data_IF_913033657291
#
_entry.id   IF_913033657291
#
_cell.length_a   1.000
_cell.length_b   1.000
_cell.length_c   1.000
_cell.angle_alpha   90.00
_cell.angle_beta   90.00
_cell.angle_gamma   90.00
#
_symmetry.space_group_name_H-M   'P 1'
#
loop_
_entity.id
_entity.type
_entity.pdbx_description
1 polymer ?
#
# COMPACT_ATOMS: atom_id res chain seq x y z
N UNK A 1 24.05 18.42 16.99
CA UNK A 1 23.92 17.64 15.70
C UNK A 1 22.31 17.59 15.22
N UNK A 2 22.49 17.19 14.11
CA UNK A 2 21.27 17.29 13.16
C UNK A 2 20.03 16.05 14.18
N UNK A 3 20.35 15.00 14.89
CA UNK A 3 19.50 14.23 15.82
C UNK A 3 18.94 14.70 17.05
N UNK A 4 20.09 15.56 17.43
CA UNK A 4 19.59 16.19 18.89
C UNK A 4 18.68 17.78 18.60
N UNK A 5 18.88 18.11 17.39
CA UNK A 5 18.22 19.25 17.07
C UNK A 5 16.58 18.91 16.48
N UNK A 6 16.25 17.53 15.90
CA UNK A 6 15.20 16.97 15.79
C UNK A 6 14.54 16.83 16.96
N UNK A 7 15.28 15.97 17.78
CA UNK A 7 14.68 15.41 19.26
C UNK A 7 13.81 16.69 19.80
N UNK A 8 14.69 17.62 19.73
CA UNK A 8 14.54 19.52 20.45
C UNK A 8 13.57 19.91 19.98
N UNK A 9 13.47 19.94 18.54
CA UNK A 9 12.16 20.51 17.79
C UNK A 9 10.84 19.42 18.10
N UNK A 10 11.27 18.63 17.78
CA UNK A 10 9.79 17.33 18.31
C UNK A 10 9.18 17.78 19.61
N UNK A 11 9.75 17.76 21.11
CA UNK A 11 9.63 17.94 22.32
C UNK A 11 9.36 19.23 22.33
N UNK A 12 9.53 20.40 21.44
CA UNK A 12 9.21 21.53 21.63
C UNK A 12 7.43 21.02 20.61
N UNK A 13 7.74 20.94 19.26
CA UNK A 13 6.26 20.60 18.98
C UNK A 13 5.14 19.93 19.76
N UNK A 14 5.91 18.73 20.49
CA UNK A 14 4.48 18.34 21.42
C UNK A 14 4.09 19.22 22.62
N UNK A 15 4.69 19.92 23.67
CA UNK A 15 4.20 20.76 24.48
C UNK A 15 3.47 21.84 23.32
N UNK A 16 3.66 22.90 22.37
CA UNK A 16 3.44 23.79 21.65
C UNK A 16 1.52 23.58 20.92
N UNK A 17 1.35 22.75 20.38
CA UNK A 17 0.97 21.74 19.26
C UNK A 17 0.02 21.03 20.11
N UNK A 18 0.35 20.13 21.06
CA UNK A 18 -0.75 19.16 21.92
C UNK A 18 -0.81 19.46 23.44
N UNK A 19 0.01 20.55 24.22
CA UNK A 19 -0.28 20.28 25.38
C UNK A 19 0.32 19.20 26.29
N UNK A 20 1.25 18.44 25.52
CA UNK A 20 1.72 17.63 26.06
C UNK A 20 2.51 17.47 27.11
N UNK A 21 2.22 16.68 28.35
CA UNK A 21 2.71 16.78 29.32
C UNK A 21 4.41 16.70 29.40
N UNK A 22 5.39 17.34 29.85
CA UNK A 22 6.81 17.48 29.58
C UNK A 22 7.66 15.90 30.45
N UNK A 23 7.35 15.66 31.50
CA UNK A 23 7.91 15.11 32.27
C UNK A 23 7.10 13.57 31.72
N UNK A 24 5.92 13.52 31.30
CA UNK A 24 5.17 12.31 30.67
C UNK A 24 5.54 11.66 29.32
N UNK A 25 6.14 12.99 28.59
CA UNK A 25 6.45 12.45 27.38
C UNK A 25 8.32 12.50 27.63
N UNK A 26 9.39 12.84 28.33
CA UNK A 26 10.19 12.56 28.27
C UNK A 26 10.48 11.13 29.08
N UNK A 27 9.62 10.76 29.71
CA UNK A 27 9.36 9.17 30.33
C UNK A 27 9.12 8.17 29.55
N UNK A 28 8.21 8.34 29.05
CA UNK A 28 7.40 7.35 27.28
C UNK A 28 8.64 7.61 26.54
N UNK A 29 9.93 8.45 26.36
CA UNK A 29 10.65 8.42 25.10
C UNK A 29 11.87 8.01 25.85
N UNK A 30 12.42 7.87 26.98
CA UNK A 30 13.35 7.41 28.08
C UNK A 30 13.05 5.81 27.83
N UNK A 31 12.03 5.53 28.01
CA UNK A 31 11.83 4.00 28.43
C UNK A 31 11.97 3.52 26.89
N UNK A 32 11.61 3.98 25.87
CA UNK A 32 11.18 3.50 24.65
C UNK A 32 12.87 3.28 24.02
N UNK A 33 13.55 4.22 24.53
CA UNK A 33 15.33 3.94 24.32
C UNK A 33 15.65 3.12 25.02
N UNK A 34 15.36 2.86 25.96
CA UNK A 34 16.10 1.66 27.01
C UNK A 34 15.44 0.44 26.38
N UNK A 35 14.33 0.12 26.05
CA UNK A 35 13.24 -0.97 25.59
C UNK A 35 13.61 -2.15 26.31
N UNK A 36 13.31 -2.11 27.72
CA UNK A 36 13.29 -2.62 28.73
C UNK A 36 11.99 -3.55 29.36
N UNK A 37 11.09 -3.24 28.86
CA UNK A 37 9.64 -3.57 28.51
C UNK A 37 8.41 -4.23 27.50
N UNK A 38 7.66 -4.21 27.09
CA UNK A 38 6.59 -4.08 26.79
C UNK A 38 6.20 -3.01 26.53
N UNK A 39 5.43 -2.66 25.05
CA UNK A 39 4.93 -1.63 24.81
C UNK A 39 3.27 -1.43 25.60
N UNK A 40 3.29 -0.28 25.99
CA UNK A 40 1.99 0.00 27.20
C UNK A 40 1.74 1.46 26.47
N UNK A 41 0.41 1.69 25.86
CA UNK A 41 -0.64 1.11 25.54
C UNK A 41 -0.04 -0.36 24.68
N UNK A 42 -0.91 -1.44 24.46
CA UNK A 42 -0.28 -2.97 23.73
C UNK A 42 -0.61 -2.23 21.95
N UNK A 43 -1.68 -1.25 21.44
CA UNK A 43 -1.61 -1.10 20.22
C UNK A 43 -0.73 0.06 19.37
N UNK A 44 -0.35 1.07 20.42
CA UNK A 44 0.84 2.39 20.44
C UNK A 44 0.92 3.20 21.58
N UNK A 45 2.14 2.94 21.43
CA UNK A 45 2.35 4.36 22.69
C UNK A 45 1.62 5.91 22.53
N UNK A 46 1.38 6.29 23.77
CA UNK A 46 0.79 7.70 23.63
C UNK A 46 1.01 8.69 23.18
N UNK A 47 2.07 9.13 23.36
CA UNK A 47 3.30 10.23 22.65
C UNK A 47 2.87 9.52 20.53
N UNK A 48 3.47 8.82 20.97
CA UNK A 48 3.97 7.79 19.11
C UNK A 48 2.46 8.11 18.42
N UNK A 49 1.50 8.01 18.67
CA UNK A 49 0.01 7.76 18.21
C UNK A 49 -0.51 8.76 17.77
N UNK A 50 0.42 10.24 18.97
CA UNK A 50 0.13 11.97 18.09
C UNK A 50 0.80 12.11 17.34
N UNK A 51 1.98 11.52 17.36
CA UNK A 51 2.93 11.82 16.57
C UNK A 51 2.42 11.48 15.36
N UNK A 52 2.50 10.34 14.95
CA UNK A 52 1.86 9.01 13.67
C UNK A 52 0.70 10.29 13.35
N UNK A 53 0.02 10.12 13.87
CA UNK A 53 -2.04 10.27 13.73
C UNK A 53 -1.38 11.98 12.79
N UNK A 54 -0.72 13.12 13.04
CA UNK A 54 -0.81 13.74 12.34
C UNK A 54 0.16 13.93 11.45
N UNK A 55 1.50 13.22 11.32
CA UNK A 55 2.06 12.54 10.37
C UNK A 55 0.85 11.51 8.86
N UNK A 56 0.39 10.72 9.83
CA UNK A 56 -1.09 10.41 8.39
C UNK A 56 -1.59 11.88 8.23
N UNK A 57 -2.22 12.22 8.97
CA UNK A 57 -3.31 13.66 8.10
C UNK A 57 -2.61 14.27 7.45
N UNK A 58 -1.21 14.48 7.19
CA UNK A 58 -0.41 15.35 6.44
C UNK A 58 -0.50 14.58 5.41
N UNK A 59 -0.01 13.38 5.24
CA UNK A 59 0.74 12.87 4.32
C UNK A 59 -0.80 11.87 3.44
N UNK A 60 -1.84 11.06 4.47
CA UNK A 60 -3.35 10.55 3.90
C UNK A 60 -3.88 11.33 3.52
N UNK A 61 -4.17 12.47 4.27
CA UNK A 61 -5.24 13.37 4.35
C UNK A 61 -4.91 14.98 3.43
N UNK A 62 -3.87 14.64 2.58
CA UNK A 62 -3.64 16.22 2.25
C UNK A 62 -3.39 16.96 3.28
N UNK A 63 -3.20 17.03 4.67
CA UNK A 63 -3.55 18.38 5.33
C UNK A 63 -4.73 18.73 5.98
N UNK A 64 -6.04 17.85 5.16
CA UNK A 64 -7.42 17.90 5.46
C UNK A 64 -8.03 16.57 6.07
N UNK A 65 -8.09 16.19 7.43
CA UNK A 65 -8.18 15.27 7.86
C UNK A 65 -10.28 15.00 7.72
N UNK A 66 -10.70 13.99 7.91
CA UNK A 66 -12.06 13.74 8.13
C UNK A 66 -12.42 14.42 9.44
N UNK A 67 -13.53 14.84 9.95
CA UNK A 67 -14.22 14.89 11.06
C UNK A 67 -14.26 13.74 12.22
N UNK A 68 -13.50 13.85 13.12
CA UNK A 68 -13.03 12.47 14.10
C UNK A 68 -11.48 12.29 14.30
N UNK A 69 -10.99 11.01 14.61
CA UNK A 69 -9.76 10.74 15.24
C UNK A 69 -9.59 9.64 14.26
N UNK A 70 -8.25 9.13 14.01
CA UNK A 70 -8.26 7.84 13.49
C UNK A 70 -7.39 7.01 14.93
N UNK A 71 -7.57 6.04 15.45
CA UNK A 71 -7.07 4.64 15.99
C UNK A 71 -6.00 4.16 15.71
N UNK A 72 -5.07 4.26 16.24
CA UNK A 72 -3.47 3.77 15.32
C UNK A 72 -3.07 2.72 16.09
N UNK A 73 -2.45 1.29 15.32
CA UNK A 73 -1.90 0.59 15.80
C UNK A 73 -0.69 0.24 15.01
N UNK A 74 0.10 0.10 15.69
CA UNK A 74 2.16 -0.01 15.55
C UNK A 74 2.32 -1.41 15.29
N UNK A 75 2.58 -1.83 13.98
CA UNK A 75 2.90 -3.19 13.31
C UNK A 75 4.17 -3.12 13.13
N UNK A 76 4.86 -4.41 12.78
CA UNK A 76 6.07 -4.79 12.52
C UNK A 76 6.45 -4.69 10.77
N UNK A 77 6.20 -3.53 10.35
CA UNK A 77 5.85 -3.91 8.60
C UNK A 77 4.45 -3.74 8.21
N UNK A 78 4.25 -3.13 6.67
CA UNK A 78 2.77 -3.05 6.41
C UNK A 78 2.79 -4.55 5.81
N UNK A 79 3.39 -5.67 5.71
CA UNK A 79 2.77 -6.99 5.54
C UNK A 79 2.25 -7.66 7.05
N UNK A 80 2.92 -7.69 7.59
CA UNK A 80 2.49 -7.69 9.39
C UNK A 80 0.94 -7.40 9.21
N UNK A 81 1.14 -6.15 9.51
CA UNK A 81 -0.12 -5.66 9.22
C UNK A 81 -0.97 -5.63 8.22
N UNK A 82 -1.36 -5.79 7.36
CA UNK A 82 -2.03 -6.79 6.45
C UNK A 82 -2.65 -8.17 6.88
N UNK A 83 -1.40 -8.81 6.78
CA UNK A 83 -1.56 -10.41 8.02
C UNK A 83 -2.55 -10.18 8.84
N UNK A 84 -2.64 -9.36 10.36
CA UNK A 84 -3.45 -8.64 11.40
C UNK A 84 -4.79 -8.36 10.69
N UNK A 85 -5.18 -7.99 9.56
CA UNK A 85 -6.08 -7.36 8.99
C UNK A 85 -6.86 -8.40 8.56
N UNK A 86 -6.29 -9.30 7.71
CA UNK A 86 -7.22 -10.88 7.24
C UNK A 86 -7.45 -11.40 8.46
N UNK A 87 -6.92 -11.73 9.36
CA UNK A 87 -7.16 -12.42 10.20
C UNK A 87 -8.22 -12.08 10.73
N UNK A 88 -7.92 -10.75 11.62
CA UNK A 88 -8.90 -10.46 12.52
C UNK A 88 -10.51 -10.40 11.51
N UNK A 89 -10.74 -10.07 10.62
CA UNK A 89 -11.71 -9.89 9.40
C UNK A 89 -12.41 -11.33 9.94
N UNK A 90 -11.73 -12.52 9.89
CA UNK A 90 -12.59 -14.01 9.46
C UNK A 90 -12.65 -13.96 11.10
N UNK A 91 -11.62 -13.57 12.21
CA UNK A 91 -12.07 -13.92 13.97
C UNK A 91 -13.04 -13.16 14.12
N UNK A 92 -13.57 -11.91 13.93
CA UNK A 92 -14.51 -11.37 13.96
C UNK A 92 -16.05 -11.58 13.08
N UNK A 93 -15.82 -12.51 12.45
CA UNK A 93 -16.71 -12.68 11.93
C UNK A 93 -17.18 -12.00 10.61
N UNK A 94 -16.44 -11.08 10.17
CA UNK A 94 -16.71 -10.30 9.10
C UNK A 94 -16.44 -10.64 7.91
N UNK A 95 -15.73 -11.51 8.07
CA UNK A 95 -15.13 -12.07 6.63
C UNK A 95 -15.55 -14.07 7.13
N UNK A 96 -15.80 -14.71 6.12
CA UNK A 96 -15.96 -16.19 6.21
C UNK A 96 -15.51 -16.93 5.07
N UNK A 97 -14.96 -17.90 5.30
CA UNK A 97 -14.34 -18.79 4.18
C UNK A 97 -15.27 -18.45 3.14
N UNK A 98 -14.72 -18.87 1.82
CA UNK A 98 -15.81 -18.94 0.93
C UNK A 98 -16.46 -17.45 0.14
N UNK A 99 -16.40 -16.86 1.21
CA UNK A 99 -17.11 -15.23 0.57
C UNK A 99 -16.59 -14.48 -0.46
N UNK A 100 -17.29 -13.34 -1.04
CA UNK A 100 -16.96 -12.81 -1.95
C UNK A 100 -16.34 -11.20 -2.01
N UNK A 101 -15.15 -11.25 -2.49
CA UNK A 101 -13.91 -10.06 -2.42
C UNK A 101 -13.53 -9.56 -3.60
N UNK A 102 -12.78 -8.21 -3.40
CA UNK A 102 -12.81 -8.16 -4.90
C UNK A 102 -11.16 -7.55 -4.62
N UNK A 103 -10.55 -7.20 -5.79
CA UNK A 103 -9.17 -6.91 -5.65
C UNK A 103 -8.85 -6.01 -6.74
N UNK A 104 -8.38 -4.82 -6.77
CA UNK A 104 -7.56 -3.63 -8.02
C UNK A 104 -6.48 -3.93 -8.15
N UNK A 105 -6.21 -5.16 -8.96
CA UNK A 105 -5.20 -4.93 -10.19
C UNK A 105 -4.52 -4.76 -11.29
N UNK A 106 -3.08 -4.56 -11.41
CA UNK A 106 -2.92 -4.77 -10.73
C UNK A 106 -2.27 -4.97 -9.31
N UNK A 107 -1.60 -5.97 -8.27
CA UNK A 107 -1.45 -5.84 -6.83
C UNK A 107 -0.55 -6.78 -6.28
N UNK A 108 -0.13 -5.99 -5.44
CA UNK A 108 0.81 -6.80 -4.60
C UNK A 108 0.99 -8.21 -4.03
N UNK A 109 1.72 -8.97 -4.64
CA UNK A 109 1.59 -10.47 -4.70
C UNK A 109 0.71 -10.92 -3.60
N UNK A 110 0.99 -11.17 -2.45
CA UNK A 110 0.50 -11.43 -0.96
C UNK A 110 -0.98 -10.93 -0.57
N UNK A 111 -1.95 -9.71 -1.60
CA UNK A 111 -3.13 -9.97 -1.56
C UNK A 111 -3.51 -10.51 -2.66
N UNK A 112 -3.23 -11.20 -3.57
CA UNK A 112 -3.39 -12.14 -4.27
C UNK A 112 -2.97 -13.86 -3.86
N UNK A 113 -2.31 -13.76 -3.05
CA UNK A 113 -2.18 -15.11 -2.32
C UNK A 113 -3.01 -15.54 -1.32
N UNK A 114 -3.04 -14.65 -0.05
CA UNK A 114 -3.91 -14.45 1.05
C UNK A 114 -4.93 -15.22 0.68
N UNK A 115 -5.98 -14.34 0.18
CA UNK A 115 -7.27 -15.02 -0.42
C UNK A 115 -7.18 -16.18 -0.83
N UNK A 116 -6.43 -17.06 -1.64
CA UNK A 116 -6.33 -18.19 -2.10
C UNK A 116 -6.25 -19.06 -1.04
N UNK A 117 -5.68 -18.81 0.31
CA UNK A 117 -5.24 -19.90 1.04
C UNK A 117 -6.36 -20.25 1.73
N UNK A 118 -6.52 -21.99 2.17
CA UNK A 118 -7.34 -22.84 1.90
C UNK A 118 -8.35 -22.34 3.49
N UNK A 119 -7.73 -21.54 4.18
CA UNK A 119 -7.89 -20.73 5.54
C UNK A 119 -9.38 -19.96 4.90
N UNK A 120 -9.00 -19.21 3.86
CA UNK A 120 -10.16 -17.75 3.59
C UNK A 120 -10.83 -18.61 2.14
N UNK A 121 -10.12 -18.93 1.47
CA UNK A 121 -10.53 -19.64 -0.08
C UNK A 121 -12.06 -18.38 -0.28
N UNK A 122 -11.16 -17.03 -0.28
CA UNK A 122 -12.27 -16.38 -0.93
C UNK A 122 -12.56 -16.26 -2.48
N UNK A 123 -14.23 -16.10 -2.78
CA UNK A 123 -14.41 -15.71 -4.35
C UNK A 123 -13.92 -14.28 -4.49
N UNK A 124 -13.20 -14.70 -5.53
CA UNK A 124 -12.11 -13.54 -5.59
C UNK A 124 -12.79 -12.68 -7.41
N UNK A 125 -13.26 -11.08 -7.33
CA UNK A 125 -13.22 -10.69 -8.24
C UNK A 125 -12.54 -9.15 -8.88
N UNK A 126 -11.52 -9.97 -9.61
CA UNK A 126 -10.48 -8.67 -9.76
C UNK A 126 -11.24 -7.69 -11.18
N UNK A 127 -10.67 -6.47 -10.65
CA UNK A 127 -10.85 -5.17 -10.92
C UNK A 127 -9.76 -4.82 -11.81
N UNK A 128 -9.30 -4.47 -13.11
CA UNK A 128 -8.19 -4.41 -13.60
C UNK A 128 -8.04 -2.75 -14.18
N UNK A 129 -6.89 -2.53 -13.40
CA UNK A 129 -6.29 -1.34 -14.28
C UNK A 129 -6.09 -1.42 -15.68
N UNK A 130 -6.92 -0.99 -16.94
CA UNK A 130 -6.28 -1.41 -17.76
C UNK A 130 -7.46 -0.71 -18.79
N UNK A 131 -7.35 0.76 -18.39
CA UNK A 131 -7.57 2.15 -19.35
C UNK A 131 -6.28 2.16 -19.70
N UNK A 132 -6.20 2.72 -21.21
CA UNK A 132 -5.22 3.12 -22.20
C UNK A 132 -6.29 5.00 -22.28
N UNK A 133 -4.89 5.94 -22.74
CA UNK A 133 -5.13 6.80 -23.21
C UNK A 133 -5.07 6.89 -25.31
N UNK A 134 -5.47 8.07 -25.65
CA UNK A 134 -5.72 8.39 -27.02
C UNK A 134 -4.07 7.77 -27.56
N UNK A 135 -2.88 7.88 -27.47
CA UNK A 135 -2.10 6.95 -27.56
C UNK A 135 -1.56 5.50 -27.76
N UNK A 136 -2.57 4.67 -27.16
CA UNK A 136 -2.63 3.33 -26.37
C UNK A 136 -1.70 3.06 -25.07
N UNK A 137 -1.27 3.95 -24.34
CA UNK A 137 -0.72 4.35 -23.11
C UNK A 137 -1.17 3.58 -22.04
N UNK A 138 -1.16 2.95 -21.16
CA UNK A 138 -1.62 2.80 -19.96
C UNK A 138 -1.73 4.02 -19.73
N UNK A 139 -3.10 4.17 -18.63
CA UNK A 139 -3.33 5.20 -17.52
C UNK A 139 -3.45 4.67 -16.20
N UNK A 140 -3.44 3.46 -16.27
CA UNK A 140 -3.33 2.21 -15.22
C UNK A 140 -4.69 2.83 -14.22
N UNK A 141 -5.89 3.12 -14.22
CA UNK A 141 -6.72 3.63 -13.79
C UNK A 141 -7.64 2.53 -14.12
N UNK A 142 -8.61 2.20 -13.88
CA UNK A 142 -10.10 1.44 -13.51
C UNK A 142 -11.15 1.49 -14.12
N UNK A 143 -11.96 1.26 -14.94
CA UNK A 143 -13.26 1.27 -15.35
C UNK A 143 -14.33 1.59 -14.94
N UNK A 144 -14.99 2.46 -14.67
CA UNK A 144 -16.34 2.98 -13.53
C UNK A 144 -17.14 1.78 -14.26
N UNK A 145 -17.31 1.34 -14.93
CA UNK A 145 -18.22 0.25 -14.85
C UNK A 145 -17.76 -1.38 -13.83
N UNK A 146 -16.30 -1.47 -14.12
CA UNK A 146 -16.01 -2.60 -13.38
C UNK A 146 -15.82 -1.91 -11.95
N UNK A 147 -15.90 -0.85 -11.63
CA UNK A 147 -15.54 -0.46 -9.82
C UNK A 147 -17.48 -0.45 -9.35
N UNK A 148 -18.33 -0.65 -10.28
CA UNK A 148 -19.61 -0.82 -10.48
C UNK A 148 -20.33 -2.33 -10.20
N UNK A 149 -19.56 -2.96 -10.10
CA UNK A 149 -19.66 -4.42 -9.85
C UNK A 149 -19.94 -4.52 -8.40
N UNK A 150 -19.06 -4.06 -7.75
CA UNK A 150 -19.05 -3.84 -5.92
C UNK A 150 -20.43 -2.95 -5.88
N UNK A 151 -21.30 -2.74 -6.38
CA UNK A 151 -22.78 -2.16 -6.01
C UNK A 151 -23.49 -3.59 -5.33
N UNK A 152 -23.20 -4.75 -5.96
CA UNK A 152 -23.88 -6.08 -5.64
C UNK A 152 -23.36 -6.05 -4.19
N UNK A 153 -23.80 -6.34 -2.53
CA UNK A 153 -23.65 -6.29 -1.57
C UNK A 153 -22.90 -7.73 -1.19
N UNK A 154 -23.30 -8.74 -2.52
CA UNK A 154 -22.25 -10.35 -2.17
C UNK A 154 -20.70 -10.00 -2.09
N UNK A 155 -20.29 -8.66 -2.39
CA UNK A 155 -18.95 -8.14 -2.28
C UNK A 155 -18.82 -7.56 -1.08
N UNK A 156 -18.24 -7.92 -0.32
CA UNK A 156 -17.83 -7.48 1.27
C UNK A 156 -17.04 -6.83 1.68
N UNK A 157 -15.16 -7.02 0.68
CA UNK A 157 -14.56 -6.21 0.80
C UNK A 157 -13.86 -6.03 -0.27
N UNK A 158 -13.32 -4.78 -0.36
CA UNK A 158 -12.10 -4.32 -1.35
C UNK A 158 -10.85 -4.23 -0.93
N UNK A 159 -9.73 -4.80 -1.97
CA UNK A 159 -8.56 -4.63 -1.01
C UNK A 159 -7.65 -3.84 -2.43
N UNK A 160 -6.78 -2.90 -2.01
CA UNK A 160 -6.16 -2.00 -2.78
C UNK A 160 -4.89 -1.55 -2.29
N UNK A 161 -4.00 -1.25 -3.27
CA UNK A 161 -2.98 -0.97 -3.03
C UNK A 161 -2.45 0.67 -3.47
N UNK A 162 -2.90 1.55 -2.99
CA UNK A 162 -3.08 3.23 -3.49
C UNK A 162 -2.03 4.11 -3.12
N UNK A 163 -1.13 4.37 -3.70
CA UNK A 163 -0.45 4.22 -5.47
C UNK A 163 -0.65 2.92 -5.59
N UNK A 164 -0.67 2.12 -6.48
CA UNK A 164 -0.67 0.99 -7.28
C UNK A 164 0.81 0.14 -7.08
N UNK A 165 0.73 -0.97 -6.92
CA UNK A 165 2.02 -1.96 -7.14
C UNK A 165 1.83 -2.82 -7.76
N UNK A 166 2.78 -3.09 -8.94
CA UNK A 166 3.61 -2.32 -9.52
C UNK A 166 3.45 -0.70 -10.43
N UNK A 167 2.05 -0.59 -11.05
CA UNK A 167 2.37 0.50 -11.63
C UNK A 167 2.54 1.53 -11.38
N UNK A 168 2.23 2.09 -9.91
CA UNK A 168 2.78 3.39 -9.68
C UNK A 168 1.86 4.48 -9.60
N UNK A 169 -0.11 4.34 -10.00
CA UNK A 169 -0.43 5.29 -9.62
C UNK A 169 -1.40 5.21 -8.64
N UNK A 170 -1.91 6.31 -8.51
CA UNK A 170 -2.83 6.47 -7.76
C UNK A 170 -4.28 6.38 -8.24
N UNK A 171 -5.27 6.12 -7.41
CA UNK A 171 -6.36 6.00 -8.03
C UNK A 171 -6.76 7.79 -9.09
N UNK A 172 -7.80 8.04 -9.54
CA UNK A 172 -8.03 9.00 -10.62
C UNK A 172 -9.29 9.33 -9.15
N UNK A 173 -9.63 11.09 -9.41
CA UNK A 173 -11.00 11.20 -9.06
C UNK A 173 -12.04 10.59 -9.49
N UNK A 174 -12.13 10.41 -10.44
CA UNK A 174 -13.26 8.92 -11.20
C UNK A 174 -13.44 8.09 -10.78
N UNK A 175 -12.47 7.63 -10.75
CA UNK A 175 -12.55 6.05 -9.35
C UNK A 175 -12.62 6.36 -8.09
N UNK A 176 -12.04 7.49 -7.28
CA UNK A 176 -12.72 7.38 -6.34
C UNK A 176 -13.97 8.21 -5.81
N UNK A 177 -14.50 8.89 -7.07
CA UNK A 177 -16.21 9.09 -7.25
C UNK A 177 -17.27 7.76 -7.23
N UNK A 178 -17.26 6.68 -8.15
CA UNK A 178 -17.54 5.70 -8.22
C UNK A 178 -17.39 5.22 -6.93
N UNK A 179 -16.07 4.84 -6.27
CA UNK A 179 -15.83 3.85 -4.61
C UNK A 179 -17.30 4.95 -3.64
N UNK A 180 -17.11 6.35 -3.85
CA UNK A 180 -18.16 7.10 -3.23
C UNK A 180 -19.55 6.55 -3.33
N UNK A 181 -19.90 6.56 -4.79
CA UNK A 181 -20.92 6.49 -4.86
C UNK A 181 -21.71 4.88 -4.81
N UNK A 182 -20.70 3.90 -4.79
CA UNK A 182 -20.84 2.10 -4.40
C UNK A 182 -21.24 2.34 -2.81
N UNK A 183 -20.48 3.40 -1.88
CA UNK A 183 -20.06 2.97 -0.44
C UNK A 183 -21.65 3.29 0.05
N UNK A 184 -21.84 5.19 -0.54
CA UNK A 184 -23.35 5.73 -0.07
C UNK A 184 -24.38 5.36 -0.50
N UNK A 185 -24.55 4.74 -1.72
CA UNK A 185 -25.93 4.47 -2.06
C UNK A 185 -26.36 2.81 -2.09
N UNK A 186 -25.12 2.33 -2.50
CA UNK A 186 -25.73 0.76 -3.08
C UNK A 186 -24.77 -0.87 -1.77
N UNK A 187 -23.29 -0.39 -1.77
CA UNK A 187 -22.97 -1.02 -0.80
C UNK A 187 -22.35 -0.63 0.76
N UNK A 188 -23.08 -0.28 1.70
CA UNK A 188 -22.94 0.72 2.72
C UNK A 188 -22.18 0.06 3.52
N UNK A 189 -21.90 -1.04 3.41
CA UNK A 189 -20.75 -2.22 4.23
C UNK A 189 -20.02 -2.64 3.75
N UNK A 190 -19.72 -1.97 2.93
CA UNK A 190 -18.93 -2.20 1.84
C UNK A 190 -17.04 -2.40 2.96
N UNK A 191 -15.92 -3.44 3.44
CA UNK A 191 -14.78 -3.34 3.77
C UNK A 191 -13.94 -2.27 3.23
N UNK A 192 -13.16 -1.26 3.07
CA UNK A 192 -12.06 -0.82 1.97
C UNK A 192 -10.57 -1.40 2.90
N UNK A 193 -9.80 -2.28 2.74
CA UNK A 193 -8.62 -2.12 2.86
C UNK A 193 -7.39 -1.65 1.72
N UNK A 194 -7.14 -0.68 2.42
CA UNK A 194 -5.96 0.03 1.34
C UNK A 194 -4.56 0.28 2.06
N UNK A 195 -3.42 -0.32 1.42
CA UNK A 195 -2.31 -0.23 1.62
C UNK A 195 -1.75 1.09 0.67
N UNK A 196 -1.46 2.30 1.25
CA UNK A 196 -1.20 3.98 1.27
C UNK A 196 0.58 4.13 1.33
N UNK A 197 1.25 2.94 1.00
CA UNK A 197 2.52 2.98 1.41
C UNK A 197 3.63 4.06 0.35
N UNK A 198 3.12 4.02 -0.70
CA UNK A 198 3.36 5.10 -1.63
C UNK A 198 2.46 6.33 -2.15
N UNK A 199 1.93 6.19 -1.22
CA UNK A 199 1.18 8.27 -1.41
C UNK A 199 2.21 9.24 -0.98
N UNK A 200 2.77 8.89 -0.29
CA UNK A 200 3.88 10.27 0.22
C UNK A 200 4.70 11.06 -1.25
N UNK A 201 4.68 9.93 -2.30
CA UNK A 201 5.44 9.83 -3.38
C UNK A 201 4.61 10.70 -4.32
N UNK A 202 3.24 10.79 -4.05
CA UNK A 202 2.11 11.64 -4.91
C UNK A 202 1.96 13.15 -4.45
N UNK A 203 2.72 14.23 -4.66
CA UNK A 203 2.12 15.18 -3.93
C UNK A 203 0.50 15.73 -4.33
N UNK A 204 0.10 15.80 -2.64
CA UNK A 204 -1.55 15.99 -2.85
C UNK A 204 -2.05 14.66 -3.04
N UNK A 205 -1.45 13.63 -2.70
CA UNK A 205 -1.95 12.47 -1.98
C UNK A 205 -3.33 12.71 -1.18
N UNK A 206 -4.35 11.78 -1.60
CA UNK A 206 -5.56 11.87 -0.74
C UNK A 206 -6.04 9.89 -0.66
N UNK A 207 -5.66 9.61 0.43
CA UNK A 207 -5.95 8.03 0.66
C UNK A 207 -7.59 8.36 1.06
N UNK A 208 -8.24 7.03 0.81
CA UNK A 208 -9.40 6.69 1.04
C UNK A 208 -9.80 6.35 2.20
N UNK A 209 -9.00 6.28 3.35
CA UNK A 209 -9.12 6.66 4.88
C UNK A 209 -9.36 7.89 4.96
N UNK A 210 -9.50 8.64 3.65
CA UNK A 210 -9.53 10.21 4.32
C UNK A 210 -11.26 10.76 3.31
N UNK A 211 -11.28 10.02 2.36
CA UNK A 211 -12.47 10.34 1.67
C UNK A 211 -13.65 9.17 1.84
N UNK A 212 -13.22 7.96 2.67
CA UNK A 212 -14.11 6.88 3.03
C UNK A 212 -13.96 6.52 4.27
N UNK A 213 -13.67 7.10 5.26
CA UNK A 213 -13.13 7.10 6.57
C UNK A 213 -14.13 5.88 7.65
N UNK A 214 -15.15 5.74 7.37
CA UNK A 214 -15.86 4.52 8.07
C UNK A 214 -16.13 3.26 7.36
N UNK A 215 -15.30 3.15 6.20
CA UNK A 215 -15.62 2.01 5.26
C UNK A 215 -13.69 1.43 5.33
N UNK A 216 -12.94 2.29 5.92
CA UNK A 216 -11.28 2.13 5.33
C UNK A 216 -10.60 1.93 5.74
N UNK A 217 -10.00 0.69 6.19
CA UNK A 217 -8.73 0.43 6.89
C UNK A 217 -7.57 0.70 6.30
N UNK A 218 -6.65 1.64 6.51
CA UNK A 218 -5.62 2.29 5.51
C UNK A 218 -4.71 1.38 6.77
N UNK A 219 -2.93 0.59 5.71
CA UNK A 219 -2.28 0.25 6.19
C UNK A 219 -0.81 1.38 5.92
N UNK A 220 -0.52 1.57 6.38
CA UNK A 220 0.74 2.35 5.96
C UNK A 220 1.96 2.15 6.68
N UNK A 221 3.28 1.96 5.92
CA UNK A 221 4.40 1.75 5.91
C UNK A 221 5.47 2.88 5.66
N UNK A 222 6.32 3.28 6.69
CA UNK A 222 7.51 3.90 6.70
C UNK A 222 8.89 3.24 5.81
N UNK A 223 8.38 2.25 5.14
CA UNK A 223 9.81 1.41 4.77
C UNK A 223 10.04 2.08 3.36
N UNK A 224 9.97 2.72 2.96
CA UNK A 224 9.70 3.31 1.51
C UNK A 224 9.74 4.62 1.25
N UNK A 225 9.52 5.89 1.57
CA UNK A 225 9.64 7.08 2.17
C UNK A 225 10.79 7.46 2.49
N UNK A 226 11.26 6.72 3.72
CA UNK A 226 12.35 7.11 4.54
C UNK A 226 13.56 6.00 4.16
N UNK A 227 13.22 4.89 3.05
CA UNK A 227 14.52 3.82 3.11
C UNK A 227 14.95 3.15 3.89
N UNK A 228 13.75 2.87 4.83
CA UNK A 228 14.05 2.35 6.01
C UNK A 228 13.19 0.75 6.33
N UNK A 229 13.68 -0.24 4.90
CA UNK A 229 12.89 -1.28 5.02
C UNK A 229 13.49 -2.15 6.22
N UNK A 230 14.47 -2.12 6.55
CA UNK A 230 15.00 -3.24 7.64
C UNK A 230 14.30 -2.61 8.80
N UNK A 231 14.12 -1.70 9.00
CA UNK A 231 12.93 -1.04 10.40
C UNK A 231 12.15 -1.77 10.62
N UNK A 232 11.61 -2.73 9.34
CA UNK A 232 9.82 -2.77 10.09
C UNK A 232 8.65 -2.23 10.31
N UNK A 233 8.58 -0.65 10.27
CA UNK A 233 7.56 0.05 11.05
C UNK A 233 6.77 0.59 9.63
N UNK A 234 5.41 0.10 10.66
CA UNK A 234 4.35 0.73 10.02
C UNK A 234 2.59 0.63 10.93
N UNK A 235 1.55 1.26 10.17
CA UNK A 235 0.70 1.16 11.12
C UNK A 235 -0.66 1.07 10.82
N UNK A 236 -1.62 0.45 11.01
CA UNK A 236 -3.11 0.61 10.63
C UNK A 236 -3.50 1.32 11.53
N UNK A 237 -4.36 2.17 10.37
CA UNK A 237 -4.97 3.70 11.10
C UNK A 237 -6.77 3.15 10.44
N UNK A 238 -7.03 2.92 12.10
CA UNK A 238 -9.43 2.76 11.78
C UNK A 238 -9.76 4.61 12.47
N UNK A 239 -10.42 4.91 11.89
CA UNK A 239 -11.75 5.47 12.03
C UNK A 239 -12.11 5.48 13.35
N UNK A 240 -12.43 6.21 14.58
CA UNK A 240 -13.18 6.39 15.38
C UNK A 240 -14.70 6.03 15.06
N UNK A 241 -14.68 6.23 14.41
CA UNK A 241 -16.74 5.90 13.58
C UNK A 241 -16.35 4.52 12.84
N UNK A 242 -16.40 3.26 12.19
CA UNK A 242 -16.34 2.66 11.36
C UNK A 242 -17.49 1.52 11.44
N UNK A 243 -17.49 0.82 9.93
CA UNK A 243 -18.57 0.24 9.68
C UNK A 243 -18.13 -1.71 10.32
N UNK A 244 -16.89 -1.71 10.95
CA UNK A 244 -16.53 -2.58 11.59
C UNK A 244 -16.51 -3.25 12.57
N UNK A 245 -16.54 -1.99 13.37
CA UNK A 245 -16.80 -2.31 14.83
C UNK A 245 -19.22 -2.06 14.79
N UNK A 246 -19.67 -1.35 14.10
CA UNK A 246 -20.79 -1.16 13.80
C UNK A 246 -21.25 -2.74 13.30
N UNK A 247 -20.71 -3.87 12.45
CA UNK A 247 -21.14 -4.50 11.72
C UNK A 247 -21.09 -5.74 12.86
N UNK A 248 -19.96 -5.48 13.99
CA UNK A 248 -19.89 -6.89 15.07
C UNK A 248 -20.39 -6.60 16.20
N UNK A 249 -21.22 -5.26 16.20
CA UNK A 249 -22.04 -4.90 17.05
C UNK A 249 -23.42 -5.59 16.62
N UNK A 250 -23.94 -5.64 15.65
CA UNK A 250 -25.08 -6.09 14.93
C UNK A 250 -24.90 -7.70 14.86
N UNK A 251 -23.82 -8.23 15.36
CA UNK A 251 -24.00 -10.06 14.72
C UNK A 251 -24.67 -10.73 15.71
N UNK A 252 -25.45 -11.85 15.31
CA UNK A 252 -26.52 -12.41 16.22
C UNK A 252 -25.78 -12.85 17.51
N UNK A 253 -27.02 -13.18 18.19
CA UNK A 253 -25.87 -13.57 20.16
C UNK A 253 -25.08 -14.55 20.09
N UNK A 254 -24.99 -15.52 19.05
CA UNK A 254 -24.54 -17.00 18.94
C UNK A 254 -23.16 -16.57 18.83
N UNK A 255 -22.91 -16.05 18.06
CA UNK A 255 -21.69 -14.89 17.42
C UNK A 255 -21.15 -13.87 18.34
N UNK A 256 -21.58 -13.08 19.26
CA UNK A 256 -21.23 -12.27 20.13
C UNK A 256 -20.70 -13.38 21.49
N UNK A 257 -21.35 -14.55 22.01
CA UNK A 257 -21.04 -15.40 22.69
C UNK A 257 -19.69 -15.83 22.59
N UNK A 258 -19.45 -15.68 21.24
CA UNK A 258 -18.19 -16.68 20.91
C UNK A 258 -17.16 -15.90 20.92
N UNK A 259 -17.59 -14.77 20.35
CA UNK A 259 -16.59 -13.01 20.72
C UNK A 259 -16.26 -12.92 22.01
N UNK A 260 -17.20 -13.26 23.25
CA UNK A 260 -16.64 -12.90 24.59
C UNK A 260 -16.21 -13.77 25.24
N UNK A 261 -16.14 -15.45 24.23
CA UNK A 261 -15.08 -16.10 25.15
C UNK A 261 -13.80 -16.19 24.52
N UNK A 262 -13.47 -15.44 23.08
CA UNK A 262 -12.41 -15.27 23.06
C UNK A 262 -11.86 -13.71 23.49
N UNK A 263 -12.19 -12.47 23.77
CA UNK A 263 -11.87 -11.59 24.17
C UNK A 263 -12.20 -11.23 25.92
N UNK A 264 -12.53 -12.51 26.24
CA UNK A 264 -13.47 -12.03 27.48
C UNK A 264 -12.12 -11.84 29.00
N UNK A 265 -10.64 -12.15 28.48
CA UNK A 265 -9.16 -11.71 29.00
C UNK A 265 -9.13 -10.22 28.86
N UNK A 266 -9.46 -9.71 28.14
CA UNK A 266 -9.33 -8.26 27.72
C UNK A 266 -10.01 -7.03 28.44
N UNK A 267 -11.31 -7.82 28.89
CA UNK A 267 -12.50 -7.10 29.19
C UNK A 267 -13.32 -7.90 29.29
N UNK A 268 -13.90 -7.31 30.82
CA UNK A 268 -15.38 -7.64 31.55
C UNK A 268 -16.44 -6.77 30.51
N UNK A 269 -15.92 -6.26 29.69
CA UNK A 269 -17.21 -5.63 28.36
C UNK A 269 -17.25 -5.72 27.10
N UNK A 270 -16.99 -7.11 26.26
CA UNK A 270 -16.17 -7.48 25.00
C UNK A 270 -17.03 -6.81 24.33
N UNK A 271 -18.38 -6.44 24.24
CA UNK A 271 -19.35 -5.48 22.77
C UNK A 271 -18.16 -4.53 23.25
N UNK A 272 -17.54 -3.70 24.30
CA UNK A 272 -17.37 -2.09 23.76
C UNK A 272 -15.52 -2.27 23.38
N UNK A 273 -15.29 -3.37 23.04
CA UNK A 273 -13.90 -3.69 22.86
C UNK A 273 -13.97 -3.32 21.25
N UNK A 274 -13.01 -2.14 20.46
CA UNK A 274 -13.30 -1.77 19.22
C UNK A 274 -12.60 -2.72 18.74
N UNK A 275 -12.56 -2.44 17.15
CA UNK A 275 -12.29 -3.86 16.34
C UNK A 275 -10.87 -3.50 16.31
N UNK A 276 -10.32 -2.57 16.15
CA UNK A 276 -8.92 -2.33 16.10
C UNK A 276 -8.22 -2.48 17.49
N UNK A 277 -8.72 -2.64 18.39
CA UNK A 277 -8.15 -3.35 19.58
C UNK A 277 -8.17 -4.70 19.94
N UNK A 278 -9.03 -5.62 18.84
CA UNK A 278 -9.39 -6.97 19.17
C UNK A 278 -7.96 -7.64 17.86
N UNK A 279 -8.04 -6.95 17.18
CA UNK A 279 -6.72 -7.14 16.11
C UNK A 279 -5.33 -6.90 16.47
N UNK A 280 -5.07 -6.13 17.54
CA UNK A 280 -3.94 -5.98 18.25
C UNK A 280 -3.96 -7.62 18.87
N UNK A 281 -5.38 -7.66 20.30
CA UNK A 281 -5.42 -9.07 20.52
C UNK A 281 -5.21 -10.53 19.87
N UNK A 282 -5.46 -10.22 18.30
CA UNK A 282 -5.37 -11.54 17.36
C UNK A 282 -3.75 -11.38 16.90
N UNK A 283 -3.41 -10.21 17.45
CA UNK A 283 -1.93 -10.29 16.62
C UNK A 283 -0.99 -10.98 17.84
N UNK A 284 -1.72 -10.99 18.80
CA UNK A 284 -0.45 -11.76 20.29
C UNK A 284 -1.00 -13.09 20.13
N UNK A 285 -1.52 -14.19 19.68
CA UNK A 285 -1.94 -15.34 19.85
C UNK A 285 -1.00 -16.49 19.58
N UNK A 286 -0.43 -16.71 20.95
CA UNK A 286 0.98 -17.71 20.94
C UNK A 286 1.44 -18.75 20.16
N UNK A 287 -0.27 -19.62 19.63
CA UNK A 287 -0.18 -20.91 19.06
C UNK A 287 0.46 -20.75 17.32
N UNK A 288 0.35 -19.52 17.23
CA UNK A 288 0.77 -19.82 15.39
C UNK A 288 1.71 -18.27 15.28
N UNK A 289 1.58 -16.99 15.34
CA UNK A 289 1.51 -16.01 14.99
C UNK A 289 2.18 -14.91 16.46
N UNK A 290 3.24 -15.43 17.32
CA UNK A 290 2.98 -14.70 18.49
C UNK A 290 4.09 -13.47 18.33
N UNK A 291 3.93 -12.76 18.47
CA UNK A 291 4.39 -11.45 19.11
C UNK A 291 3.85 -10.46 19.68
N UNK A 292 4.98 -9.82 20.18
CA UNK A 292 4.51 -8.91 21.43
C UNK A 292 4.60 -7.41 20.97
N UNK A 293 4.32 -7.38 19.73
CA UNK A 293 4.08 -6.13 19.37
C UNK A 293 5.23 -5.12 18.63
N UNK A 294 5.28 -4.25 18.10
CA UNK A 294 6.45 -3.04 17.55
C UNK A 294 7.19 -2.82 19.12
N UNK A 295 8.28 -3.06 18.98
CA UNK A 295 9.16 -2.78 19.91
C UNK A 295 8.84 -1.12 20.25
N UNK A 296 9.64 -0.76 21.42
CA UNK A 296 9.35 0.60 22.11
C UNK A 296 10.51 1.05 21.57
N UNK A 297 11.97 0.68 21.14
CA UNK A 297 13.01 1.24 20.20
C UNK A 297 12.46 1.72 18.65
N UNK A 298 11.56 0.82 18.09
CA UNK A 298 11.05 1.14 16.95
C UNK A 298 10.01 1.99 16.90
N UNK A 299 9.00 1.94 17.84
CA UNK A 299 8.16 3.05 17.80
C UNK A 299 8.52 4.37 18.15
N UNK A 300 9.82 4.94 19.17
CA UNK A 300 10.69 5.92 18.83
C UNK A 300 11.01 6.16 17.68
N UNK A 301 11.69 5.36 16.89
CA UNK A 301 12.11 5.72 15.22
C UNK A 301 10.80 6.30 15.36
N UNK A 302 9.87 5.53 15.18
CA UNK A 302 8.77 6.23 13.94
C UNK A 302 8.32 7.25 14.70
N UNK A 303 8.64 7.71 15.73
CA UNK A 303 7.82 8.87 16.20
C UNK A 303 8.78 9.97 15.34
N UNK A 304 10.63 9.74 15.28
CA UNK A 304 11.46 10.59 14.80
C UNK A 304 10.80 10.74 13.54
N UNK A 305 10.62 9.38 12.38
CA UNK A 305 10.46 9.78 10.85
C UNK A 305 9.28 10.35 11.12
N UNK A 306 7.98 10.50 11.52
CA UNK A 306 7.01 11.14 11.97
C UNK A 306 7.32 12.60 11.24
N UNK A 307 7.54 13.17 13.13
CA UNK A 307 8.11 14.15 13.52
C UNK A 307 8.98 15.13 12.55
N UNK A 308 10.28 13.86 11.90
CA UNK A 308 11.41 14.32 10.72
C UNK A 308 10.54 15.37 9.53
N UNK A 309 9.06 14.82 9.21
CA UNK A 309 8.56 14.68 7.94
C UNK A 309 7.75 16.40 8.35
N UNK A 310 6.98 15.92 9.61
CA UNK A 310 6.42 17.31 10.29
C UNK A 310 7.04 18.47 9.88
N UNK A 311 8.19 18.64 10.36
CA UNK A 311 8.85 19.64 10.87
C UNK A 311 9.64 20.08 9.42
N UNK A 312 10.09 19.27 8.54
CA UNK A 312 10.61 19.93 7.35
C UNK A 312 9.03 20.56 6.45
N UNK A 313 8.97 22.16 6.75
CA UNK A 313 7.85 22.90 6.04
C UNK A 313 7.87 23.06 5.03
N UNK A 314 9.19 23.25 4.78
CA UNK A 314 9.60 23.21 2.95
C UNK A 314 9.68 22.07 2.19
N UNK A 315 9.26 21.04 2.99
CA UNK A 315 9.40 20.04 2.02
C UNK A 315 10.89 19.25 1.17
N UNK A 316 11.82 19.82 1.85
CA UNK A 316 13.17 19.75 1.04
C UNK A 316 13.35 18.38 0.99
N UNK A 317 12.84 17.30 1.99
CA UNK A 317 13.12 15.86 1.82
C UNK A 317 12.47 15.60 0.89
N UNK A 318 10.91 15.61 0.42
CA UNK A 318 10.24 14.88 -0.47
C UNK A 318 10.44 15.83 -1.63
N UNK A 319 10.83 16.90 -1.68
CA UNK A 319 11.14 17.38 -3.34
C UNK A 319 12.72 16.49 -3.81
N UNK A 320 13.69 16.17 -2.48
CA UNK A 320 14.62 15.69 -3.04
C UNK A 320 14.09 14.22 -3.55
N UNK A 321 13.32 13.59 -2.88
CA UNK A 321 13.30 12.09 -3.06
C UNK A 321 11.81 12.17 -4.79
N UNK A 322 11.42 13.08 -4.72
CA UNK A 322 10.97 12.66 -6.01
C UNK A 322 11.54 13.39 -7.48
N UNK A 323 12.48 14.22 -7.12
CA UNK A 323 13.76 14.58 -8.08
C UNK A 323 14.36 13.50 -8.42
N UNK A 324 14.96 12.99 -7.26
CA UNK A 324 15.80 11.41 -7.75
C UNK A 324 14.93 10.14 -8.50
N UNK A 325 13.58 10.08 -8.01
CA UNK A 325 12.45 8.97 -8.30
C UNK A 325 12.68 9.42 -10.05
N UNK A 326 12.28 10.68 -10.34
CA UNK A 326 11.85 11.47 -11.41
C UNK A 326 13.33 11.15 -12.35
N UNK A 327 14.39 11.60 -12.56
CA UNK A 327 15.51 11.60 -12.72
C UNK A 327 15.52 10.04 -13.04
N UNK A 328 15.54 8.67 -12.05
CA UNK A 328 15.92 7.85 -13.10
C UNK A 328 14.59 7.36 -13.21
N UNK A 329 13.58 7.55 -13.03
CA UNK A 329 12.09 7.08 -14.16
C UNK A 329 12.35 8.12 -15.54
N UNK A 330 12.90 9.01 -15.85
CA UNK A 330 13.15 9.25 -17.24
C UNK A 330 14.46 8.45 -17.77
N UNK A 331 15.68 8.69 -17.05
CA UNK A 331 16.78 7.64 -17.50
C UNK A 331 16.29 5.99 -18.10
N UNK A 332 15.42 5.38 -17.00
CA UNK A 332 14.69 4.29 -17.69
C UNK A 332 13.98 4.44 -18.69
N UNK A 333 13.21 5.09 -19.10
CA UNK A 333 12.04 5.34 -20.18
C UNK A 333 12.53 6.35 -21.48
N UNK A 334 13.42 6.65 -21.48
CA UNK A 334 14.04 7.42 -22.24
C UNK A 334 15.07 6.83 -23.71
N UNK A 335 15.84 5.47 -22.54
CA UNK A 335 16.47 4.88 -23.09
C UNK A 335 15.65 3.83 -23.73
N UNK A 336 14.56 3.08 -22.97
CA UNK A 336 13.60 2.26 -23.96
C UNK A 336 13.46 2.67 -25.50
N UNK A 337 13.46 4.01 -26.07
CA UNK A 337 13.20 5.02 -27.02
C UNK A 337 11.81 4.96 -26.83
N UNK A 338 10.87 5.07 -25.78
CA UNK A 338 9.77 5.47 -25.34
C UNK A 338 9.81 6.68 -24.55
N UNK A 339 9.14 7.96 -24.83
CA UNK A 339 9.10 8.72 -23.95
C UNK A 339 7.66 8.40 -23.06
N UNK A 340 8.07 8.10 -22.11
CA UNK A 340 6.52 8.74 -21.25
C UNK A 340 6.20 9.84 -20.69
N UNK A 341 4.47 10.42 -20.81
CA UNK A 341 4.63 11.12 -20.83
C UNK A 341 3.96 11.77 -19.19
N UNK A 342 4.41 12.97 -18.48
CA UNK A 342 3.78 13.55 -17.32
C UNK A 342 2.33 13.14 -16.76
N UNK A 343 2.27 12.57 -15.76
CA UNK A 343 0.60 11.95 -15.17
C UNK A 343 1.34 12.67 -13.61
N UNK A 344 -0.24 13.67 -13.02
CA UNK A 344 0.07 14.05 -11.91
C UNK A 344 0.22 12.80 -10.98
N UNK A 345 -0.55 11.56 -11.43
CA UNK A 345 -1.17 10.66 -10.67
C UNK A 345 0.00 9.41 -10.36
N UNK A 346 0.91 9.69 -10.95
CA UNK A 346 2.12 8.96 -10.62
C UNK A 346 3.12 9.09 -9.75
N UNK A 347 3.38 7.84 -8.71
CA UNK A 347 4.13 7.96 -7.64
C UNK A 347 5.57 7.21 -8.03
N UNK A 348 5.28 6.91 -9.16
CA UNK A 348 6.99 6.67 -9.99
C UNK A 348 7.91 5.79 -8.68
N UNK A 349 7.95 5.21 -7.63
CA UNK A 349 8.25 4.38 -7.01
C UNK A 349 9.13 2.84 -7.62
N UNK A 350 7.65 2.57 -8.42
CA UNK A 350 8.29 1.22 -9.72
C UNK A 350 7.79 2.19 -10.90
N UNK A 351 7.83 1.17 -11.90
CA UNK A 351 7.69 1.56 -13.14
C UNK A 351 7.38 0.06 -13.71
N UNK A 352 6.19 0.17 -14.43
CA UNK A 352 5.48 -1.43 -15.40
C UNK A 352 5.77 -0.86 -16.36
N UNK A 353 6.63 -1.54 -17.32
CA UNK A 353 6.98 -1.61 -19.01
C UNK A 353 6.19 -2.96 -19.94
N UNK A 354 4.85 -2.63 -20.20
CA UNK A 354 4.09 -3.86 -20.95
C UNK A 354 5.18 -3.35 -22.22
N UNK A 355 5.37 -4.70 -22.57
CA UNK A 355 6.35 -4.43 -23.88
C UNK A 355 5.55 -5.01 -25.22
N UNK A 356 4.18 -5.05 -24.90
CA UNK A 356 3.17 -5.31 -26.75
C UNK A 356 2.69 -3.80 -26.42
N UNK A 357 2.70 -2.82 -25.62
CA UNK A 357 2.82 -1.72 -25.86
C UNK A 357 3.67 -0.93 -26.72
N UNK A 358 5.11 -1.40 -25.84
CA UNK A 358 5.91 -0.89 -26.92
C UNK A 358 6.21 -1.78 -28.42
N UNK A 359 6.25 -2.88 -28.51
CA UNK A 359 6.29 -3.55 -29.99
C UNK A 359 4.92 -3.01 -30.63
N UNK A 360 3.77 -2.59 -30.13
CA UNK A 360 2.94 -2.06 -30.66
C UNK A 360 3.53 -1.06 -31.88
N UNK A 361 3.60 -0.18 -31.11
CA UNK A 361 4.61 1.11 -31.28
C UNK A 361 5.11 1.71 -32.55
N UNK A 362 6.42 0.43 -32.40
CA UNK A 362 7.05 0.32 -32.81
C UNK A 362 7.33 -0.51 -34.26
N UNK A 363 6.52 -1.54 -34.35
CA UNK A 363 6.36 -2.41 -35.08
C UNK A 363 5.00 -2.97 -35.74
N UNK A 364 4.05 -2.45 -34.97
CA UNK A 364 2.46 -2.97 -35.11
C UNK A 364 1.63 -4.20 -34.65
N UNK A 365 0.90 -4.10 -34.72
CA UNK A 365 0.04 -5.12 -34.39
C UNK A 365 -0.13 -6.71 -34.32
N UNK A 366 0.76 -7.00 -36.07
CA UNK A 366 1.37 -8.39 -36.51
C UNK A 366 2.68 -8.49 -35.79
N UNK A 367 3.47 -7.83 -35.41
CA UNK A 367 4.62 -8.12 -34.53
C UNK A 367 3.94 -8.42 -33.48
N UNK A 368 3.28 -7.92 -32.61
CA UNK A 368 2.47 -8.12 -31.52
C UNK A 368 1.94 -9.62 -31.17
N UNK A 369 1.37 -9.80 -31.96
CA UNK A 369 0.56 -11.16 -33.02
C UNK A 369 2.42 -12.36 -32.63
N UNK A 370 3.03 -11.98 -33.06
CA UNK A 370 3.65 -12.58 -33.73
C UNK A 370 5.15 -13.36 -32.25
N UNK A 371 4.79 -11.95 -31.25
CA UNK A 371 5.70 -12.57 -30.03
C UNK A 371 4.44 -13.34 -28.96
N UNK A 372 3.26 -12.77 -28.89
CA UNK A 372 2.29 -13.71 -28.28
C UNK A 372 2.32 -15.26 -28.48
N UNK A 373 2.37 -15.46 -29.93
CA UNK A 373 2.55 -17.37 -30.37
C UNK A 373 3.59 -17.71 -30.59
N UNK A 374 4.82 -17.00 -30.42
CA UNK A 374 6.11 -17.77 -30.83
C UNK A 374 7.07 -17.79 -29.88
N UNK A 375 6.77 -16.70 -28.56
CA UNK A 375 7.57 -16.50 -27.43
C UNK A 375 6.57 -16.55 -26.10
N UNK A 376 7.60 -17.36 -24.97
CA UNK A 376 7.18 -16.92 -23.47
C UNK A 376 7.19 -15.53 -23.31
N UNK A 377 5.64 -14.47 -22.25
CA UNK A 377 6.12 -13.89 -21.54
C UNK A 377 7.28 -13.90 -20.70
N UNK A 378 7.87 -14.79 -20.07
CA UNK A 378 8.96 -15.16 -19.16
C UNK A 378 10.35 -14.63 -20.11
N UNK A 379 10.54 -14.87 -21.22
CA UNK A 379 11.84 -15.48 -22.12
C UNK A 379 12.14 -13.73 -21.94
N UNK A 380 11.63 -12.75 -22.00
CA UNK A 380 12.81 -11.77 -21.86
C UNK A 380 13.15 -11.43 -20.67
N UNK A 381 12.29 -11.82 -19.44
CA UNK A 381 13.01 -11.91 -18.15
C UNK A 381 13.89 -12.49 -17.73
N UNK A 382 14.46 -13.83 -18.40
CA UNK A 382 14.96 -14.78 -18.46
C UNK A 382 16.48 -13.84 -19.38
N UNK A 383 16.46 -13.79 -20.35
CA UNK A 383 17.25 -13.09 -21.04
C UNK A 383 17.95 -11.81 -20.43
N UNK A 384 16.93 -11.17 -19.83
CA UNK A 384 17.76 -9.66 -19.23
C UNK A 384 18.63 -10.39 -18.28
N UNK A 385 18.12 -11.08 -17.39
CA UNK A 385 18.88 -11.90 -15.94
C UNK A 385 20.25 -12.51 -16.71
N UNK A 386 20.21 -13.39 -17.79
CA UNK A 386 21.43 -14.30 -18.33
C UNK A 386 22.18 -13.32 -19.20
N UNK A 387 21.76 -12.27 -19.66
CA UNK A 387 22.90 -12.16 -20.57
C UNK A 387 23.46 -10.77 -19.64
N UNK A 388 22.53 -10.04 -19.41
CA UNK A 388 22.76 -8.64 -18.34
C UNK A 388 23.44 -8.35 -17.00
N UNK A 389 22.51 -10.12 -16.10
CA UNK A 389 22.77 -9.57 -15.10
C UNK A 389 21.86 -8.77 -14.48
N UNK A 390 20.51 -8.18 -15.38
CA UNK A 390 19.39 -7.67 -14.70
C UNK A 390 18.22 -8.33 -14.05
N UNK A 391 17.47 -7.85 -12.95
CA UNK A 391 16.63 -9.16 -12.21
C UNK A 391 15.51 -8.15 -12.28
N UNK A 392 14.89 -8.81 -13.35
CA UNK A 392 13.45 -7.18 -13.23
C UNK A 392 12.32 -8.84 -12.89
N UNK A 393 10.53 -8.13 -12.27
CA UNK A 393 9.98 -8.84 -11.72
C UNK A 393 9.12 -8.59 -13.01
N UNK A 394 7.98 -10.07 -13.41
CA UNK A 394 7.81 -10.23 -14.45
C UNK A 394 5.93 -9.58 -13.48
N UNK A 395 5.25 -8.55 -14.48
CA UNK A 395 3.59 -8.19 -14.40
C UNK A 395 2.66 -8.96 -13.73
N UNK A 396 2.73 -9.85 -14.48
CA UNK A 396 1.98 -11.76 -14.43
C UNK A 396 1.71 -11.53 -12.76
N UNK A 397 2.74 -12.11 -12.37
CA UNK A 397 2.89 -12.27 -10.91
C UNK A 397 2.02 -11.13 -10.04
N UNK A 398 1.23 -10.07 -10.53
CA UNK A 398 0.91 -8.93 -9.81
C UNK A 398 -0.93 -9.27 -10.63
N UNK A 399 -1.31 -10.02 -10.78
CA UNK A 399 -2.18 -10.30 -11.92
C UNK A 399 -2.31 -8.89 -12.98
N UNK A 400 -1.28 -8.44 -13.45
CA UNK A 400 -0.70 -7.20 -14.41
C UNK A 400 -0.85 -8.18 -15.88
N UNK A 401 -0.05 -7.60 -16.60
CA UNK A 401 -0.11 -7.94 -18.57
C UNK A 401 1.15 -8.83 -18.16
N UNK A 402 1.03 -9.98 -18.38
CA UNK A 402 1.95 -11.13 -18.85
C UNK A 402 3.04 -10.85 -19.45
N UNK A 403 2.96 -9.78 -20.54
CA UNK A 403 4.49 -9.26 -21.29
C UNK A 403 4.81 -8.16 -20.10
N UNK A 404 4.65 -8.04 -19.43
CA UNK A 404 5.27 -6.61 -18.52
C UNK A 404 6.30 -7.06 -17.68
N UNK A 405 7.02 -5.76 -17.21
CA UNK A 405 8.46 -5.60 -16.16
C UNK A 405 8.24 -5.02 -15.37
N UNK A 406 8.33 -5.15 -13.85
CA UNK A 406 8.61 -4.50 -12.90
C UNK A 406 9.70 -3.62 -12.88
N UNK A 407 10.32 -2.60 -12.56
CA UNK A 407 11.18 -2.17 -12.31
C UNK A 407 11.15 -1.42 -10.84
N UNK A 408 12.04 -1.34 -10.29
CA UNK A 408 12.20 -0.64 -8.85
C UNK A 408 12.71 0.62 -9.21
N UNK A 409 12.81 1.88 -8.93
CA UNK A 409 13.28 2.95 -8.75
C UNK A 409 14.47 3.56 -7.47
N UNK A 410 13.91 2.78 -6.84
CA UNK A 410 14.84 3.02 -5.33
C UNK A 410 16.05 2.46 -5.44
N UNK A 411 16.93 1.61 -6.38
CA UNK A 411 17.35 1.28 -5.18
C UNK A 411 18.95 0.87 -5.80
N UNK A 412 19.03 1.55 -7.30
CA UNK A 412 19.69 1.87 -8.28
C UNK A 412 20.30 2.90 -8.74
N UNK A 413 21.50 3.09 -9.29
CA UNK A 413 22.06 4.54 -9.74
C UNK A 413 21.39 4.70 -10.87
N UNK A 414 21.40 5.91 -11.52
CA UNK A 414 20.95 6.35 -13.00
C UNK A 414 21.94 5.86 -13.90
N UNK A 415 22.72 5.65 -14.15
CA UNK A 415 23.49 4.95 -14.63
C UNK A 415 22.97 3.11 -15.02
N UNK A 416 22.50 2.59 -14.10
CA UNK A 416 21.86 1.34 -14.17
C UNK A 416 20.48 1.37 -14.72
N UNK A 417 19.78 2.11 -14.27
CA UNK A 417 18.30 2.66 -15.20
C UNK A 417 18.50 2.48 -16.67
N UNK A 418 19.70 3.10 -17.20
CA UNK A 418 19.77 3.77 -18.44
C UNK A 418 20.14 2.30 -19.74
N UNK A 419 21.15 1.43 -18.19
CA UNK A 419 21.29 0.00 -19.07
C UNK A 419 20.25 -0.84 -19.12
N UNK A 420 19.08 -0.62 -17.97
CA UNK A 420 17.86 -1.16 -18.18
C UNK A 420 16.53 -1.14 -18.85
N UNK A 421 16.84 0.53 -19.34
CA UNK A 421 16.45 0.71 -20.85
C UNK A 421 17.19 0.07 -22.21
N UNK A 422 18.05 0.25 -22.59
CA UNK A 422 18.87 -0.01 -23.64
C UNK A 422 19.08 -1.80 -23.41
N UNK A 423 18.75 -2.52 -22.73
CA UNK A 423 18.50 -3.81 -22.50
C UNK A 423 17.40 -4.35 -22.80
N UNK A 424 16.17 -4.28 -22.45
CA UNK A 424 15.05 -4.16 -23.14
C UNK A 424 14.77 -3.82 -24.26
N UNK A 425 15.05 -2.44 -24.67
CA UNK A 425 15.13 -2.23 -26.11
C UNK A 425 16.19 -2.78 -27.23
N UNK A 426 16.71 -3.84 -26.45
CA UNK A 426 17.78 -4.51 -27.68
C UNK A 426 17.27 -5.84 -27.81
N UNK A 427 16.61 -6.37 -26.94
CA UNK A 427 16.03 -7.47 -26.74
C UNK A 427 14.36 -7.59 -27.45
N UNK A 428 13.74 -6.65 -27.29
CA UNK A 428 13.20 -6.74 -28.25
C UNK A 428 13.13 -6.85 -29.87
N UNK A 429 14.08 -5.71 -30.19
CA UNK A 429 14.50 -5.31 -31.36
C UNK A 429 14.96 -6.36 -31.96
N UNK A 430 15.82 -7.09 -31.22
CA UNK A 430 16.14 -8.96 -31.67
C UNK A 430 15.31 -9.90 -31.80
N UNK A 431 14.00 -9.38 -31.70
CA UNK A 431 13.12 -10.66 -31.77
C UNK A 431 12.19 -9.81 -32.92
N UNK A 432 11.97 -8.57 -33.08
CA UNK A 432 11.50 -7.65 -34.13
C UNK A 432 12.36 -8.13 -35.83
N UNK A 433 13.81 -7.71 -35.40
CA UNK A 433 14.39 -8.11 -36.52
C UNK A 433 14.67 -10.15 -37.34
N UNK A 434 14.81 -11.06 -36.25
CA UNK A 434 13.91 -11.98 -36.29
C UNK A 434 13.02 -12.51 -37.32
N UNK A 435 11.59 -11.88 -36.61
CA UNK A 435 10.84 -12.22 -37.08
C UNK A 435 10.35 -11.13 -38.44
N UNK A 436 11.34 -10.23 -39.11
CA UNK A 436 11.26 -9.66 -40.36
C UNK A 436 12.25 -10.33 -41.04
N UNK A 437 13.11 -11.25 -40.89
CA UNK A 437 13.77 -12.21 -41.63
C UNK A 437 13.19 -13.29 -41.87
N UNK A 438 12.33 -14.13 -40.93
CA UNK A 438 11.26 -14.96 -41.38
C UNK A 438 9.94 -14.98 -42.03
N UNK A 439 10.08 -13.65 -42.40
CA UNK A 439 8.89 -12.66 -43.38
C UNK A 439 9.42 -12.83 -45.02
N UNK A 440 10.88 -12.87 -45.22
CA UNK A 440 11.37 -12.77 -46.24
C UNK A 440 11.90 -14.22 -47.05
#
# INVERSE_FOLDING_TARGET
NAGTDLLKRTYNYMLMEHTADPDELVHEWTESIVGDQYPMPDRILKYTEILVQDYLNQEMCNGQPPQGKFDLFATEGGTAGMCYVFDSLEENFLLHKGDSVALMVPIFTPYIEIPELTRYDYDVLNIPANTLNEEGLHTWQYKVEDINKLRDTKYKALFIVNPSNPPSYQLSKECVDALKDVVTRWNPNLMIITDDVYGTFVPGFRSLMADLPQNTICVYSFSKYFGATGWRLAVIALHEKNVFDRMIANLPRKRKSELAKRYGSLSMQVENIKFIDRMVADSRQVALNHTAGLSLPQQMQMSLFASFSLLDKENTYRHAMLNLIHTRLKALWDNTGFILPDDPLRAGYYSEIDMLVWAKKFYGDEFVQHLQTTYNPLDVVFRLANETGLVVLNGGGFDGPEWSVRVSLANLNEKDYIKIGLSIRRILNEYADKWKSEKK
#
